data_IF_316022506491
#
_entry.id   IF_316022506491
#
_cell.length_a   1.000
_cell.length_b   1.000
_cell.length_c   1.000
_cell.angle_alpha   90.00
_cell.angle_beta   90.00
_cell.angle_gamma   90.00
#
_symmetry.space_group_name_H-M   'P 1'
#
loop_
_entity.id
_entity.type
_entity.pdbx_description
1 polymer ?
#
# COMPACT_ATOMS: atom_id res chain seq x y z
N UNK A 1 -28.93 -25.68 13.79
CA UNK A 1 -27.64 -25.10 13.99
C UNK A 1 -27.39 -23.85 13.19
N UNK A 2 -27.27 -23.30 13.78
CA UNK A 2 -27.47 -21.25 13.45
C UNK A 2 -25.89 -21.72 13.12
N UNK A 3 -25.72 -21.30 11.57
CA UNK A 3 -24.13 -20.91 11.18
C UNK A 3 -23.94 -19.28 11.48
N UNK A 4 -23.37 -18.85 12.42
CA UNK A 4 -22.83 -17.28 13.08
C UNK A 4 -22.00 -16.82 11.44
N UNK A 5 -22.99 -15.90 10.92
CA UNK A 5 -22.64 -15.44 9.57
C UNK A 5 -21.01 -14.58 10.43
N UNK A 6 -19.60 -14.40 9.95
CA UNK A 6 -18.98 -13.54 10.43
C UNK A 6 -19.12 -11.84 10.42
N UNK A 7 -19.35 -11.15 11.74
CA UNK A 7 -19.39 -10.06 11.16
C UNK A 7 -18.60 -9.18 10.73
N UNK A 8 -19.03 -8.59 9.67
CA UNK A 8 -18.48 -7.28 8.73
C UNK A 8 -18.16 -6.47 9.95
N UNK A 9 -16.42 -6.52 10.14
CA UNK A 9 -16.21 -5.48 11.13
C UNK A 9 -15.99 -4.59 10.21
N UNK A 10 -16.36 -3.20 10.56
CA UNK A 10 -16.46 -1.88 9.87
C UNK A 10 -15.26 -1.79 9.97
N UNK A 11 -14.36 -1.29 9.05
CA UNK A 11 -13.46 -1.16 8.31
C UNK A 11 -13.78 0.63 8.88
N UNK A 12 -13.05 1.28 9.77
CA UNK A 12 -13.82 2.93 9.19
C UNK A 12 -13.05 3.62 8.84
N UNK A 13 -13.30 3.83 7.48
CA UNK A 13 -13.00 4.71 6.09
C UNK A 13 -13.14 6.32 6.67
N UNK A 14 -12.75 6.65 7.99
CA UNK A 14 -13.48 7.83 8.73
C UNK A 14 -11.64 8.36 9.18
N UNK A 15 -11.53 9.63 8.42
CA UNK A 15 -10.22 9.84 9.06
C UNK A 15 -9.98 10.41 10.53
N UNK A 16 -10.72 10.26 11.41
CA UNK A 16 -10.72 10.47 12.71
C UNK A 16 -9.82 10.15 13.47
N UNK A 17 -8.92 8.91 13.23
CA UNK A 17 -7.62 8.42 14.08
C UNK A 17 -5.99 9.28 13.73
N UNK A 18 -6.42 9.98 12.70
CA UNK A 18 -4.96 10.39 12.36
C UNK A 18 -4.81 12.41 12.80
N UNK A 19 -5.39 12.60 13.48
CA UNK A 19 -5.59 14.03 14.41
C UNK A 19 -4.38 13.18 15.27
N UNK A 20 -4.06 12.22 15.81
CA UNK A 20 -3.00 11.72 16.40
C UNK A 20 -1.77 11.43 15.89
N UNK A 21 -2.03 11.19 14.51
CA UNK A 21 -0.97 10.59 13.87
C UNK A 21 0.14 11.57 13.38
N UNK A 22 -0.19 13.05 13.80
CA UNK A 22 0.17 14.49 13.42
C UNK A 22 0.97 14.58 14.35
N UNK A 23 0.21 14.18 15.78
CA UNK A 23 0.79 14.43 17.08
C UNK A 23 2.39 13.82 17.13
N UNK A 24 2.33 12.48 16.79
CA UNK A 24 2.70 10.79 16.91
C UNK A 24 4.73 11.14 15.95
N UNK A 25 3.88 11.16 14.57
CA UNK A 25 5.18 12.29 13.64
C UNK A 25 6.45 13.08 14.11
N UNK A 26 5.75 13.34 15.66
CA UNK A 26 6.78 14.49 16.37
C UNK A 26 7.32 14.05 17.68
N UNK A 27 6.84 12.30 18.20
CA UNK A 27 7.26 11.70 19.35
C UNK A 27 8.21 10.84 19.18
N UNK A 28 9.39 11.46 19.79
CA UNK A 28 10.66 10.88 19.48
C UNK A 28 10.77 9.08 19.60
N UNK A 29 10.20 8.38 20.40
CA UNK A 29 11.04 7.06 20.45
C UNK A 29 11.14 5.93 19.54
N UNK A 30 10.70 6.18 18.72
CA UNK A 30 11.12 4.78 17.67
C UNK A 30 11.50 5.62 15.88
N UNK A 31 12.06 6.59 15.91
CA UNK A 31 12.34 7.29 14.83
C UNK A 31 13.90 7.35 13.85
N UNK A 32 13.78 6.37 13.23
CA UNK A 32 15.17 6.59 12.36
C UNK A 32 15.36 7.39 12.06
N UNK A 33 16.91 8.09 11.34
CA UNK A 33 17.24 9.19 11.92
C UNK A 33 16.57 10.49 10.71
N UNK A 34 15.35 10.27 10.50
CA UNK A 34 14.86 11.53 9.59
C UNK A 34 12.97 11.45 9.51
N UNK A 35 12.79 10.92 11.17
CA UNK A 35 11.44 11.18 11.45
C UNK A 35 10.58 10.53 10.37
N UNK A 36 10.85 9.27 9.63
CA UNK A 36 9.68 9.05 9.13
C UNK A 36 9.49 7.39 9.57
N UNK A 37 8.18 7.38 10.02
CA UNK A 37 7.36 6.10 10.12
C UNK A 37 7.23 5.31 8.50
N UNK A 38 8.00 4.24 8.32
CA UNK A 38 7.78 3.08 7.71
C UNK A 38 6.56 2.92 7.33
N UNK A 39 5.94 3.58 6.06
CA UNK A 39 4.64 2.92 5.37
C UNK A 39 4.89 2.29 4.00
N UNK A 40 3.72 0.90 4.19
CA UNK A 40 3.29 -0.18 3.03
C UNK A 40 2.02 0.28 2.66
N UNK A 41 2.07 -0.02 0.95
CA UNK A 41 1.08 -0.27 0.11
C UNK A 41 0.91 -1.86 -0.09
N UNK A 42 -0.32 -2.14 0.60
CA UNK A 42 -0.17 -3.79 0.21
C UNK A 42 -1.09 -4.15 -1.15
N UNK A 43 -0.83 -4.54 -2.08
CA UNK A 43 -1.04 -4.77 -3.32
C UNK A 43 -0.87 -6.53 -3.83
N UNK A 44 -1.95 -7.43 -3.96
CA UNK A 44 -1.74 -8.45 -4.36
C UNK A 44 -1.56 -7.98 -5.84
N UNK A 45 -0.98 -9.68 -6.01
CA UNK A 45 -0.24 -10.44 -6.67
C UNK A 45 -1.19 -10.08 -8.39
N UNK A 46 -1.00 -9.61 -9.54
CA UNK A 46 0.11 -9.00 -10.47
C UNK A 46 0.58 -7.74 -10.06
N UNK A 47 -0.10 -6.79 -9.12
CA UNK A 47 0.20 -5.61 -9.39
C UNK A 47 1.16 -4.49 -8.62
N UNK A 48 1.18 -5.82 -8.10
CA UNK A 48 3.33 -5.17 -7.35
C UNK A 48 4.05 -4.94 -8.18
N UNK A 49 4.24 -6.03 -9.11
CA UNK A 49 5.77 -5.96 -9.90
C UNK A 49 4.71 -5.28 -11.26
N UNK A 50 3.77 -4.72 -11.38
CA UNK A 50 3.53 -4.25 -12.36
C UNK A 50 3.99 -2.50 -12.14
N UNK A 51 3.69 -1.80 -10.62
CA UNK A 51 4.12 -0.85 -10.48
C UNK A 51 5.70 -0.80 -10.38
N UNK A 52 6.03 -1.87 -9.83
CA UNK A 52 7.79 -1.60 -9.97
C UNK A 52 8.57 -2.06 -11.35
N UNK A 53 7.76 -2.48 -11.97
CA UNK A 53 8.48 -2.69 -13.12
C UNK A 53 8.09 -0.99 -14.58
N UNK A 54 7.53 -0.30 -13.64
CA UNK A 54 6.53 1.11 -14.44
C UNK A 54 5.77 0.49 -15.50
N UNK A 55 5.31 -0.75 -15.62
CA UNK A 55 4.00 -0.59 -16.23
C UNK A 55 3.05 -0.18 -15.87
N UNK A 56 2.56 0.11 -14.44
CA UNK A 56 1.57 0.57 -13.70
C UNK A 56 1.98 2.04 -13.23
N UNK A 57 1.19 3.06 -14.10
CA UNK A 57 2.06 4.09 -13.43
C UNK A 57 0.74 5.13 -12.41
N UNK A 58 -0.50 4.51 -12.50
CA UNK A 58 -1.47 4.71 -11.69
C UNK A 58 -1.99 3.91 -10.79
N UNK A 59 -1.89 4.26 -9.23
CA UNK A 59 -2.46 3.40 -8.66
C UNK A 59 -4.47 3.47 -8.16
N UNK A 60 -5.14 2.57 -8.10
CA UNK A 60 -6.30 2.91 -8.08
C UNK A 60 -6.72 2.56 -6.94
N UNK A 61 -7.32 3.58 -6.09
CA UNK A 61 -8.51 3.57 -4.72
C UNK A 61 -9.21 3.88 -4.40
N UNK A 62 -10.30 3.14 -3.71
CA UNK A 62 -11.64 4.41 -2.73
C UNK A 62 -11.53 5.04 -2.28
N UNK A 63 -9.64 5.49 -2.02
CA UNK A 63 -9.78 6.69 -1.11
C UNK A 63 -8.81 7.61 -1.32
N UNK A 64 -8.29 9.08 -1.26
CA UNK A 64 -7.48 10.07 -1.30
C UNK A 64 -6.33 9.54 -0.63
N UNK A 65 -5.34 9.73 -1.52
CA UNK A 65 -3.99 9.75 -0.92
C UNK A 65 -3.83 10.31 0.53
N UNK A 66 -3.28 10.40 1.39
CA UNK A 66 -2.72 11.17 2.64
C UNK A 66 -1.89 11.80 2.38
N UNK A 67 -2.23 13.37 1.84
CA UNK A 67 -1.01 14.55 1.85
C UNK A 67 0.32 14.12 2.67
N UNK A 68 0.43 13.68 3.17
CA UNK A 68 1.65 13.46 4.39
C UNK A 68 2.16 12.89 3.59
N UNK A 69 2.26 11.45 2.87
CA UNK A 69 2.26 10.45 1.96
C UNK A 69 2.57 10.64 0.18
N UNK A 70 2.21 12.03 0.14
CA UNK A 70 2.86 12.78 -1.12
C UNK A 70 3.88 13.31 -0.91
N UNK A 71 5.38 12.86 -2.39
CA UNK A 71 6.09 13.41 -2.93
C UNK A 71 5.71 14.89 -2.45
N UNK A 72 6.57 15.98 -1.59
CA UNK A 72 6.62 17.35 -1.85
C UNK A 72 7.55 18.30 -2.69
N UNK A 73 7.38 19.01 -3.04
CA UNK A 73 8.07 19.86 -4.20
C UNK A 73 8.05 21.11 -3.50
N UNK A 74 9.44 21.78 -2.83
CA UNK A 74 9.30 23.27 -2.80
C UNK A 74 9.30 23.89 -4.01
N UNK A 75 8.43 24.73 -4.44
CA UNK A 75 8.40 25.33 -5.34
C UNK A 75 9.24 26.65 -5.31
N UNK A 76 9.58 27.22 -3.99
CA UNK A 76 9.98 28.58 -3.66
C UNK A 76 11.71 28.10 -3.18
N UNK A 77 12.22 27.00 -2.76
CA UNK A 77 13.66 27.29 -2.15
C UNK A 77 13.90 25.82 -3.88
N UNK A 78 14.29 26.72 -5.09
CA UNK A 78 15.24 25.81 -5.67
C UNK A 78 15.08 24.52 -6.45
N UNK A 79 13.70 23.73 -6.26
CA UNK A 79 13.31 23.11 -6.67
C UNK A 79 13.48 21.59 -5.83
N UNK A 80 14.16 21.90 -4.38
CA UNK A 80 13.81 20.89 -3.43
C UNK A 80 12.36 19.61 -3.09
N UNK A 81 13.18 18.13 -3.35
CA UNK A 81 12.19 17.25 -3.62
C UNK A 81 12.05 17.11 -2.45
N UNK A 82 11.40 16.73 -1.93
CA UNK A 82 10.96 15.74 -0.72
C UNK A 82 10.28 14.41 -0.95
N UNK A 83 11.25 13.64 -1.40
CA UNK A 83 10.27 12.01 -1.84
C UNK A 83 10.37 11.32 -0.13
N UNK A 84 8.63 11.05 -0.39
CA UNK A 84 8.45 10.36 0.83
C UNK A 84 8.14 8.86 0.33
N UNK A 85 8.59 7.49 0.34
CA UNK A 85 8.76 6.34 0.15
C UNK A 85 7.74 5.78 0.48
N UNK A 86 6.86 4.95 0.00
CA UNK A 86 6.25 4.21 0.63
C UNK A 86 6.57 2.19 0.36
N UNK A 87 6.48 1.69 0.85
CA UNK A 87 6.91 0.35 0.52
C UNK A 87 6.44 -0.70 -0.17
N UNK A 88 5.86 -1.09 -1.10
CA UNK A 88 5.29 -1.91 -1.86
C UNK A 88 5.44 -3.25 -1.48
N UNK A 89 4.48 -4.33 -0.51
CA UNK A 89 4.13 -5.74 0.16
C UNK A 89 3.08 -6.05 -0.61
N UNK A 90 3.45 -6.70 -1.39
CA UNK A 90 2.90 -8.22 -1.99
C UNK A 90 2.37 -8.95 -1.12
N UNK A 91 0.81 -9.25 -1.39
CA UNK A 91 -0.23 -10.07 -1.11
C UNK A 91 -0.02 -11.42 -1.81
N UNK A 92 -0.52 -12.54 -1.60
CA UNK A 92 -0.57 -14.08 -2.78
C UNK A 92 -2.30 -13.21 -3.61
N UNK A 93 -2.51 -13.66 -4.55
CA UNK A 93 -3.65 -13.24 -5.45
C UNK A 93 -4.71 -13.85 -4.17
N UNK A 94 -6.03 -12.71 -3.85
CA UNK A 94 -6.79 -12.74 -3.23
C UNK A 94 -8.07 -13.03 -4.73
N UNK A 95 -9.03 -12.66 -3.75
CA UNK A 95 -10.78 -12.31 -4.88
C UNK A 95 -10.76 -10.88 -4.79
N UNK A 96 -11.12 -10.17 -5.65
CA UNK A 96 -11.17 -8.81 -5.78
C UNK A 96 -11.71 -8.11 -4.25
N UNK A 97 -11.88 -7.32 -4.74
CA UNK A 97 -12.39 -6.35 -2.96
C UNK A 97 -12.02 -7.36 -1.77
N UNK A 98 -11.81 -8.26 -1.40
CA UNK A 98 -11.52 -8.96 -0.29
C UNK A 98 -9.94 -9.22 0.25
N UNK A 99 -9.54 -8.48 1.55
CA UNK A 99 -8.40 -8.42 1.60
C UNK A 99 -8.50 -9.32 2.86
N UNK A 100 -7.21 -10.62 2.44
CA UNK A 100 -7.02 -11.70 3.05
C UNK A 100 -6.20 -11.34 4.47
N UNK A 101 -5.71 -10.38 4.38
CA UNK A 101 -4.28 -9.70 5.39
C UNK A 101 -5.27 -9.00 6.52
N UNK A 102 -5.20 -9.74 7.49
CA UNK A 102 -5.12 -9.00 8.90
C UNK A 102 -5.31 -7.44 9.03
N UNK A 103 -5.34 -7.10 10.61
CA UNK A 103 -4.89 -5.85 11.16
C UNK A 103 -3.82 -5.66 11.60
N UNK A 104 -2.89 -6.85 11.66
CA UNK A 104 -1.55 -7.00 11.90
C UNK A 104 -1.32 -8.29 11.41
N UNK A 105 -0.01 -7.93 10.72
CA UNK A 105 0.42 -9.18 9.43
C UNK A 105 2.22 -8.90 9.68
N UNK A 106 3.01 -10.26 9.67
CA UNK A 106 4.37 -10.37 9.19
C UNK A 106 4.50 -9.91 8.03
N UNK A 107 5.44 -8.88 8.00
CA UNK A 107 6.40 -8.33 6.54
C UNK A 107 7.49 -9.09 6.38
N UNK A 108 7.65 -10.00 4.86
CA UNK A 108 8.92 -10.73 4.63
C UNK A 108 9.66 -10.03 3.83
N UNK A 109 10.98 -10.38 4.14
CA UNK A 109 11.74 -9.25 3.02
C UNK A 109 12.31 -10.32 1.84
N UNK A 110 12.17 -10.31 0.62
CA UNK A 110 12.22 -10.88 -0.56
C UNK A 110 13.59 -12.61 -0.35
N UNK A 111 14.03 -11.90 0.15
CA UNK A 111 15.22 -13.36 0.78
C UNK A 111 14.28 -14.30 1.12
N UNK A 112 13.67 -13.92 2.31
CA UNK A 112 12.78 -14.74 3.23
C UNK A 112 11.45 -15.90 2.11
N UNK A 113 11.15 -14.50 1.50
CA UNK A 113 10.25 -14.95 0.62
C UNK A 113 10.12 -15.85 -0.62
N UNK A 114 11.53 -16.29 -1.17
CA UNK A 114 12.41 -16.67 -1.90
C UNK A 114 13.24 -18.16 -1.64
N UNK A 115 13.42 -17.69 0.29
CA UNK A 115 14.26 -19.49 0.88
C UNK A 115 13.51 -20.52 0.71
N UNK A 116 11.66 -20.23 0.57
CA UNK A 116 11.20 -21.71 0.08
C UNK A 116 10.63 -21.41 -0.95
N UNK A 117 11.25 -22.24 -1.64
CA UNK A 117 11.02 -23.35 -2.95
C UNK A 117 10.04 -24.45 -2.11
N UNK A 118 9.68 -24.45 -0.65
CA UNK A 118 9.05 -24.90 0.02
C UNK A 118 7.57 -24.73 -0.24
N UNK A 119 6.80 -24.51 -1.34
CA UNK A 119 5.06 -24.46 -0.85
C UNK A 119 5.22 -24.40 0.48
N UNK A 120 4.42 -22.61 1.02
CA UNK A 120 4.24 -23.08 2.18
C UNK A 120 2.38 -23.44 2.48
N UNK A 121 2.50 -24.68 2.79
CA UNK A 121 1.25 -25.53 2.75
C UNK A 121 1.12 -25.70 4.02
N UNK A 122 1.55 -25.33 4.81
CA UNK A 122 1.30 -25.17 6.49
C UNK A 122 1.39 -24.36 7.68
N UNK A 123 1.59 -23.01 6.60
CA UNK A 123 1.60 -22.38 7.51
C UNK A 123 0.07 -21.34 7.22
N UNK A 124 -0.94 -21.38 7.97
CA UNK A 124 -2.32 -21.11 8.14
C UNK A 124 -1.90 -19.39 8.54
N UNK A 125 -0.70 -19.07 8.92
CA UNK A 125 -0.82 -17.44 9.05
C UNK A 125 -0.52 -16.73 7.78
N UNK A 126 -1.44 -15.32 7.43
CA UNK A 126 -1.09 -14.53 6.43
C UNK A 126 -0.07 -13.98 6.16
N UNK A 127 0.89 -13.19 5.47
CA UNK A 127 2.11 -12.69 5.48
C UNK A 127 1.94 -11.84 4.26
N UNK A 128 2.87 -10.46 3.93
CA UNK A 128 2.95 -9.92 2.87
C UNK A 128 4.20 -9.57 3.05
N UNK A 129 4.66 -10.04 1.64
CA UNK A 129 6.35 -9.50 0.93
C UNK A 129 6.97 -8.35 1.14
N UNK A 130 7.92 -7.54 0.97
CA UNK A 130 8.27 -6.40 0.61
C UNK A 130 8.97 -6.19 0.10
N UNK A 131 8.28 -6.49 -1.47
CA UNK A 131 9.03 -6.13 -2.73
C UNK A 131 10.14 -4.49 -3.12
N UNK A 132 9.88 -3.64 -3.11
CA UNK A 132 10.35 -2.62 -3.15
C UNK A 132 9.56 -1.42 -2.34
N UNK A 133 9.97 -0.20 -3.08
CA UNK A 133 9.00 1.16 -2.75
C UNK A 133 8.89 1.87 -3.96
N UNK A 134 8.27 2.44 -3.83
CA UNK A 134 7.71 4.10 -4.51
C UNK A 134 7.71 5.54 -3.84
N UNK A 135 7.33 6.01 -4.53
CA UNK A 135 6.74 7.38 -4.27
C UNK A 135 5.41 8.20 -5.47
N UNK A 136 4.76 8.63 -4.51
CA UNK A 136 3.82 9.17 -5.58
C UNK A 136 3.56 10.82 -5.36
N UNK A 137 3.97 11.24 -6.57
CA UNK A 137 3.54 12.58 -7.20
C UNK A 137 2.26 13.68 -6.58
N UNK A 138 0.98 12.69 -7.24
CA UNK A 138 -0.26 13.33 -6.62
C UNK A 138 -1.42 12.51 -6.75
N UNK A 139 -2.40 13.00 -6.16
CA UNK A 139 -3.50 11.60 -6.19
C UNK A 139 -4.71 13.33 -6.40
N UNK A 140 -5.56 11.92 -7.26
CA UNK A 140 -6.81 13.07 -7.84
C UNK A 140 -7.81 11.98 -7.45
N UNK A 141 -9.57 12.77 -7.72
CA UNK A 141 -10.82 11.88 -7.89
C UNK A 141 -11.42 11.78 -9.43
N UNK A 142 -11.06 10.64 -10.21
CA UNK A 142 -12.08 10.30 -11.54
C UNK A 142 -13.65 10.99 -11.21
N UNK A 143 -13.78 11.79 -12.00
CA UNK A 143 -15.10 12.44 -12.08
C UNK A 143 -16.18 11.56 -13.01
N UNK A 144 -15.84 10.97 -13.91
CA UNK A 144 -16.41 9.86 -14.83
C UNK A 144 -15.83 8.63 -15.06
N UNK A 145 -16.40 7.48 -15.56
CA UNK A 145 -15.89 6.25 -16.16
C UNK A 145 -15.60 6.47 -17.29
N UNK A 146 -15.71 7.85 -18.07
CA UNK A 146 -14.54 7.23 -19.39
C UNK A 146 -13.46 8.06 -18.96
N UNK A 147 -12.97 9.26 -18.20
CA UNK A 147 -11.49 9.43 -17.52
C UNK A 147 -11.19 7.91 -16.99
N UNK A 148 -11.88 7.50 -16.22
CA UNK A 148 -11.38 6.00 -15.64
C UNK A 148 -10.81 4.98 -16.61
N UNK A 149 -11.80 5.09 -17.47
CA UNK A 149 -11.17 3.80 -19.19
C UNK A 149 -10.27 4.46 -19.70
N UNK A 150 -10.23 5.82 -19.93
CA UNK A 150 -8.89 6.46 -20.80
C UNK A 150 -7.75 6.37 -19.50
N UNK A 151 -7.57 6.35 -18.70
CA UNK A 151 -6.28 6.04 -17.83
C UNK A 151 -6.09 4.04 -17.75
N UNK A 152 -7.05 3.17 -18.06
CA UNK A 152 -6.72 2.08 -18.35
C UNK A 152 -5.26 1.24 -18.70
N UNK A 153 -5.07 2.09 -19.52
CA UNK A 153 -3.32 1.54 -19.78
C UNK A 153 -2.42 1.85 -18.43
N UNK A 154 -2.59 3.08 -18.02
CA UNK A 154 -2.03 3.67 -16.63
C UNK A 154 -2.20 2.66 -15.66
N UNK A 155 -3.15 2.41 -15.40
CA UNK A 155 -3.74 1.48 -13.86
C UNK A 155 -4.41 -0.06 -14.23
N UNK A 156 -3.50 -0.51 -15.17
CA UNK A 156 -3.97 -1.90 -15.57
C UNK A 156 -5.43 -2.52 -15.05
N UNK A 157 -6.43 -1.77 -14.94
CA UNK A 157 -8.04 -2.39 -14.15
C UNK A 157 -8.84 -2.22 -15.52
N UNK A 158 -8.97 -3.84 -15.86
CA UNK A 158 -9.82 -3.95 -16.93
C UNK A 158 -11.33 -3.46 -16.30
N UNK A 159 -12.00 -2.74 -17.52
CA UNK A 159 -13.56 -2.32 -17.01
C UNK A 159 -14.18 -3.59 -16.11
N UNK A 160 -14.28 -5.03 -16.85
CA UNK A 160 -14.83 -5.84 -16.14
C UNK A 160 -13.99 -6.58 -14.85
N UNK A 161 -13.64 -5.71 -14.13
CA UNK A 161 -13.20 -6.17 -13.05
C UNK A 161 -13.79 -6.31 -11.79
N UNK A 162 -13.42 -6.61 -10.73
CA UNK A 162 -14.04 -6.03 -9.25
C UNK A 162 -13.50 -4.81 -8.89
N UNK A 163 -12.46 -4.50 -9.76
CA UNK A 163 -11.30 -3.04 -9.32
C UNK A 163 -12.36 -1.87 -10.16
N UNK A 164 -13.07 -2.08 -11.06
CA UNK A 164 -13.53 -1.34 -12.35
C UNK A 164 -14.70 -0.50 -11.79
N UNK A 165 -14.66 0.81 -12.79
CA UNK A 165 -15.62 1.88 -11.89
C UNK A 165 -17.01 1.23 -11.50
N UNK A 166 -17.19 1.87 -10.81
CA UNK A 166 -18.81 1.96 -9.80
C UNK A 166 -19.39 3.66 -9.40
N UNK A 167 -20.36 3.37 -10.12
CA UNK A 167 -20.98 4.84 -10.10
C UNK A 167 -21.38 4.95 -8.29
N UNK A 168 -21.35 4.18 -7.67
CA UNK A 168 -21.81 4.11 -6.24
C UNK A 168 -20.64 4.73 -5.56
N UNK A 169 -19.19 4.85 -5.65
CA UNK A 169 -17.98 4.48 -4.75
C UNK A 169 -16.87 5.67 -5.74
N UNK A 170 -16.69 6.28 -4.79
CA UNK A 170 -15.54 6.80 -5.01
C UNK A 170 -14.06 6.10 -5.41
N UNK A 171 -13.72 6.91 -6.62
CA UNK A 171 -12.05 5.99 -7.12
C UNK A 171 -11.30 7.43 -7.44
N UNK A 172 -10.33 7.28 -6.37
CA UNK A 172 -8.80 8.00 -7.04
C UNK A 172 -7.83 7.33 -7.52
N UNK A 173 -7.23 8.17 -8.59
CA UNK A 173 -5.54 8.12 -9.25
C UNK A 173 -4.65 8.62 -8.33
N UNK A 174 -3.77 7.58 -8.07
CA UNK A 174 -2.34 7.93 -7.13
C UNK A 174 -1.45 7.89 -8.28
N UNK A 175 -0.74 9.05 -8.54
CA UNK A 175 0.26 9.00 -10.04
C UNK A 175 1.94 8.58 -8.80
N UNK A 176 2.22 7.65 -9.77
CA UNK A 176 3.76 7.15 -9.32
C UNK A 176 4.81 7.76 -9.76
N UNK A 177 5.35 8.20 -8.73
CA UNK A 177 6.65 8.77 -9.24
C UNK A 177 7.79 7.76 -9.21
N UNK A 178 8.62 8.25 -8.64
CA UNK A 178 9.73 7.19 -8.58
C UNK A 178 9.81 5.91 -8.39
N UNK A 179 10.38 4.74 -8.09
CA UNK A 179 10.35 3.45 -7.88
C UNK A 179 11.49 2.60 -7.64
N UNK A 180 12.00 1.25 -6.79
CA UNK A 180 12.78 0.76 -6.48
C UNK A 180 12.45 -0.66 -6.28
N UNK A 181 13.31 -1.71 -6.89
CA UNK A 181 13.35 -2.93 -6.14
C UNK A 181 13.99 -2.98 -4.80
N UNK A 182 13.53 -3.97 -3.52
CA UNK A 182 14.72 -4.03 -2.55
C UNK A 182 15.41 -5.45 -2.86
N UNK A 183 16.92 -5.33 -2.44
CA UNK A 183 17.88 -6.14 -2.97
C UNK A 183 17.59 -7.27 -1.72
N UNK A 184 17.71 -8.75 -2.69
CA UNK A 184 18.21 -10.06 -1.78
C UNK A 184 18.96 -9.86 0.03
N UNK A 185 19.95 -8.46 -0.34
CA UNK A 185 20.80 -8.08 0.95
C UNK A 185 20.38 -8.08 2.01
N UNK A 186 18.99 -7.80 2.06
CA UNK A 186 18.34 -6.81 2.43
C UNK A 186 18.43 -7.81 4.53
N UNK A 187 18.94 -7.26 5.27
CA UNK A 187 19.80 -7.56 6.68
C UNK A 187 17.91 -8.73 7.09
N UNK A 188 18.31 -9.74 7.77
CA UNK A 188 17.54 -10.38 8.60
C UNK A 188 16.46 -9.88 9.53
N UNK A 189 15.89 -8.36 9.20
CA UNK A 189 15.01 -7.70 10.14
C UNK A 189 14.01 -8.11 9.84
N UNK A 190 12.85 -8.75 11.09
CA UNK A 190 11.82 -9.11 11.05
C UNK A 190 10.89 -7.47 11.04
N UNK A 191 9.40 -7.65 10.29
CA UNK A 191 8.82 -6.64 10.44
C UNK A 191 7.53 -7.01 9.97
N UNK A 192 6.53 -6.48 10.95
CA UNK A 192 5.13 -6.12 11.74
C UNK A 192 4.82 -5.19 10.82
N UNK A 193 3.66 -5.11 9.90
CA UNK A 193 2.61 -4.44 9.47
C UNK A 193 1.26 -4.62 10.32
N UNK A 194 1.04 -2.98 10.64
CA UNK A 194 -0.23 -2.44 11.30
C UNK A 194 -1.22 -1.51 10.21
N UNK A 195 -2.52 -2.33 10.23
CA UNK A 195 -3.55 -1.43 8.78
C UNK A 195 -4.06 -0.27 9.88
N UNK A 196 -3.63 1.04 8.64
CA UNK A 196 -4.09 1.84 8.82
C UNK A 196 -5.04 2.85 8.26
N UNK A 197 -5.23 2.02 6.93
CA UNK A 197 -6.74 1.88 5.83
C UNK A 197 -6.91 0.57 4.97
N UNK A 198 -7.39 0.66 4.02
CA UNK A 198 -7.74 -0.54 3.97
C UNK A 198 -6.74 -1.51 2.70
N UNK A 199 -5.81 -0.84 2.61
CA UNK A 199 -4.64 -1.51 2.16
C UNK A 199 -3.12 -0.53 2.18
N UNK A 200 -3.02 0.62 3.25
CA UNK A 200 -2.02 1.55 3.97
C UNK A 200 -1.93 0.95 5.34
N UNK A 201 -0.67 0.47 5.34
CA UNK A 201 0.20 -0.06 6.47
C UNK A 201 0.68 0.84 7.36
N UNK A 202 1.35 0.52 8.55
CA UNK A 202 2.07 1.13 9.14
C UNK A 202 3.31 -0.13 9.30
N UNK A 203 4.43 -0.03 9.11
CA UNK A 203 5.51 -0.87 8.92
C UNK A 203 6.45 -0.59 10.38
N UNK A 204 6.71 -1.92 11.01
CA UNK A 204 7.61 -1.60 12.75
C UNK A 204 8.31 -2.70 12.58
N UNK A 205 10.08 -2.01 12.98
CA UNK A 205 10.76 -2.86 12.66
C UNK A 205 10.73 -3.91 14.22
N UNK A 206 10.42 -5.60 14.28
CA UNK A 206 10.68 -5.99 15.51
C UNK A 206 12.17 -5.97 16.25
N UNK A 207 12.57 -5.88 16.83
CA UNK A 207 13.70 -5.72 18.01
C UNK A 207 13.78 -6.93 18.58
#
# INVERSE_FOLDING_TARGET
MDQKVPVNQHVTETWAGWAETRKILRSEECINNHGVRLFGLEMQRPYAGHLLSGRKSIETRGYDLPTPLLTKVDRDCDGYVEEVRIDILESERGLDRVSAIPDRVSVLTIADGHKDGLKLETSSTPYLVRKGWCTFSSSFRYTSREQFQADERKHLVPPNSGYGWDDQRPIYGWVVGTSGVHNSDDKDCKYIAERRMRSLVEIHEMK
#
